data_IF_643745238043
#
_entry.id   IF_643745238043
#
_cell.length_a   1.000
_cell.length_b   1.000
_cell.length_c   1.000
_cell.angle_alpha   90.00
_cell.angle_beta   90.00
_cell.angle_gamma   90.00
#
_symmetry.space_group_name_H-M   'P 1'
#
loop_
_entity.id
_entity.type
_entity.pdbx_description
1 polymer ?
#
# COMPACT_ATOMS: atom_id res chain seq x y z
N UNK A 1 0.70 -16.81 -13.35
CA UNK A 1 -0.07 -17.24 -11.81
C UNK A 1 0.22 -16.54 -10.85
N UNK A 2 -0.83 -15.63 -10.27
CA UNK A 2 -0.78 -14.11 -9.23
C UNK A 2 -1.14 -15.07 -7.80
N UNK A 3 -1.04 -15.04 -7.03
CA UNK A 3 -0.78 -15.38 -5.56
C UNK A 3 -2.53 -15.64 -5.15
N UNK A 4 -2.57 -16.79 -5.36
CA UNK A 4 -4.24 -17.66 -4.97
C UNK A 4 -4.03 -17.32 -3.30
N UNK A 5 -5.34 -16.72 -3.01
CA UNK A 5 -5.64 -16.59 -1.75
C UNK A 5 -5.10 -15.80 -0.31
N UNK A 6 -4.58 -14.56 -1.44
CA UNK A 6 -3.94 -13.61 -0.93
C UNK A 6 -4.75 -12.50 -0.41
N UNK A 7 -3.83 -12.59 1.22
CA UNK A 7 -4.73 -11.46 2.43
C UNK A 7 -3.65 -10.11 2.60
N UNK A 8 -4.66 -9.08 3.03
CA UNK A 8 -4.14 -7.72 2.74
C UNK A 8 -4.97 -6.99 4.25
N UNK A 9 -4.13 -6.26 4.58
CA UNK A 9 -4.82 -5.40 5.73
C UNK A 9 -5.54 -4.54 4.86
N UNK A 10 -6.44 -4.33 5.75
CA UNK A 10 -7.66 -3.25 5.51
C UNK A 10 -8.08 -2.38 6.40
N UNK A 11 -7.92 -1.12 5.72
CA UNK A 11 -8.33 0.16 6.53
C UNK A 11 -8.74 1.65 5.78
N UNK A 12 -9.62 2.45 5.78
CA UNK A 12 -10.14 3.29 5.41
C UNK A 12 -9.84 4.17 6.68
N UNK A 13 -8.87 5.27 6.28
CA UNK A 13 -8.94 6.06 7.17
C UNK A 13 -10.69 7.41 6.90
N UNK A 14 -10.87 7.99 8.36
CA UNK A 14 -12.23 8.54 7.74
C UNK A 14 -12.28 9.72 7.51
N UNK A 15 -11.01 10.24 7.12
CA UNK A 15 -11.19 11.30 5.86
C UNK A 15 -10.97 11.31 4.22
N UNK A 16 -11.44 9.96 4.08
CA UNK A 16 -11.32 9.57 2.86
C UNK A 16 -12.61 9.36 2.48
N UNK A 17 -13.09 10.06 1.58
CA UNK A 17 -14.74 9.64 1.34
C UNK A 17 -14.86 9.09 -0.13
N UNK A 18 -16.02 8.42 -0.40
CA UNK A 18 -16.57 7.78 -0.83
C UNK A 18 -16.58 5.87 -0.46
N UNK A 19 -16.97 5.18 -1.45
CA UNK A 19 -16.96 3.56 -1.24
C UNK A 19 -15.91 3.39 -1.96
N UNK A 20 -14.51 2.47 -0.70
CA UNK A 20 -13.69 1.68 -1.63
C UNK A 20 -14.09 -0.07 -1.57
N UNK A 21 -14.59 0.30 -2.81
CA UNK A 21 -15.25 -1.53 -3.45
C UNK A 21 -14.79 -2.84 -2.43
N UNK A 22 -15.65 -3.19 -1.71
CA UNK A 22 -15.32 -4.15 -1.07
C UNK A 22 -14.03 -4.39 -0.24
N UNK A 23 -13.23 -3.02 -0.14
CA UNK A 23 -12.39 -3.04 1.31
C UNK A 23 -12.64 -2.97 2.54
N UNK A 24 -13.16 -4.38 2.57
CA UNK A 24 -13.13 -4.47 4.35
C UNK A 24 -13.30 -3.62 5.31
N UNK A 25 -14.50 -3.28 5.67
CA UNK A 25 -15.08 -2.76 6.60
C UNK A 25 -14.14 -1.92 7.98
N UNK A 26 -14.52 -0.89 7.97
CA UNK A 26 -14.71 -0.13 9.03
C UNK A 26 -14.11 0.32 10.45
N UNK A 27 -13.24 -0.71 10.31
CA UNK A 27 -11.88 -1.15 11.58
C UNK A 27 -10.87 -1.63 10.94
N UNK A 28 -9.78 -0.83 10.96
CA UNK A 28 -8.10 -1.73 10.84
C UNK A 28 -8.51 -3.15 10.83
N UNK A 29 -8.26 -3.88 10.05
CA UNK A 29 -8.57 -5.35 9.84
C UNK A 29 -7.43 -6.18 8.98
N UNK A 30 -7.98 -7.38 8.21
CA UNK A 30 -7.46 -7.90 7.29
C UNK A 30 -8.62 -8.55 6.20
N UNK A 31 -8.07 -8.36 5.30
CA UNK A 31 -8.88 -8.62 3.99
C UNK A 31 -8.75 -9.79 2.92
N UNK A 32 -9.72 -10.82 2.45
CA UNK A 32 -8.61 -12.16 1.43
C UNK A 32 -9.49 -11.42 0.47
N UNK A 33 -8.21 -11.64 -0.64
CA UNK A 33 -8.84 -10.94 -1.93
C UNK A 33 -8.99 -11.41 -2.76
N UNK A 34 -10.11 -11.08 -3.97
CA UNK A 34 -9.76 -12.34 -5.04
C UNK A 34 -8.94 -12.58 -5.81
N UNK A 35 -8.76 -13.73 -6.92
CA UNK A 35 -7.54 -14.61 -7.23
C UNK A 35 -7.00 -13.43 -8.40
N UNK A 36 -5.48 -13.18 -8.37
CA UNK A 36 -4.74 -12.40 -9.10
C UNK A 36 -4.92 -10.58 -9.05
N UNK A 37 -6.02 -10.46 -7.34
CA UNK A 37 -5.38 -9.34 -7.30
C UNK A 37 -3.93 -9.25 -6.27
N UNK A 38 -3.61 -7.94 -6.04
CA UNK A 38 -2.58 -7.55 -4.96
C UNK A 38 -3.31 -7.03 -3.85
N UNK A 39 -1.93 -6.36 -2.66
CA UNK A 39 -2.31 -5.75 -1.78
C UNK A 39 -1.95 -4.60 -2.03
N UNK A 40 -2.76 -3.11 -2.12
CA UNK A 40 -2.52 -1.76 -1.89
C UNK A 40 -2.20 -1.31 -0.67
N UNK A 41 -1.30 -0.27 -0.48
CA UNK A 41 -1.46 0.73 0.68
C UNK A 41 -1.04 2.01 0.27
N UNK A 42 -1.60 3.13 0.77
CA UNK A 42 -1.96 4.42 0.53
C UNK A 42 -1.81 4.88 1.77
N UNK A 43 -0.53 6.10 2.30
CA UNK A 43 -0.19 6.70 3.36
C UNK A 43 -0.04 7.95 3.01
N UNK A 44 -0.07 9.10 4.09
CA UNK A 44 0.42 10.18 3.76
C UNK A 44 1.24 10.39 5.23
N UNK A 45 1.97 11.37 5.53
CA UNK A 45 3.44 11.19 6.29
C UNK A 45 2.45 10.91 7.94
N UNK A 46 1.95 10.73 8.15
CA UNK A 46 1.35 9.99 9.68
C UNK A 46 -0.21 9.07 9.49
N UNK A 47 -0.47 9.13 8.75
CA UNK A 47 -1.46 7.84 8.98
C UNK A 47 -1.73 7.29 7.25
N UNK A 48 -2.05 6.16 7.84
CA UNK A 48 -2.43 4.99 6.16
C UNK A 48 -3.91 5.26 5.92
N UNK A 49 -4.04 6.16 4.59
CA UNK A 49 -5.45 6.39 4.16
C UNK A 49 -6.18 5.56 3.60
N UNK A 50 -5.56 4.67 2.86
CA UNK A 50 -6.34 3.41 2.64
C UNK A 50 -5.72 2.30 1.81
N UNK A 51 -6.06 1.15 2.22
CA UNK A 51 -5.57 -0.36 2.59
C UNK A 51 -6.48 -0.96 2.14
N UNK A 52 -5.70 -1.91 1.11
CA UNK A 52 -6.95 -3.33 0.71
C UNK A 52 -6.76 -3.89 -0.51
N UNK A 53 -7.43 -4.44 -1.07
CA UNK A 53 -7.33 -5.77 -2.49
C UNK A 53 -7.18 -4.13 -3.30
N UNK A 54 -6.28 -4.83 -4.55
CA UNK A 54 -5.84 -4.23 -5.86
C UNK A 54 -6.13 -4.77 -6.95
N UNK A 55 -6.38 -4.08 -7.90
CA UNK A 55 -6.24 -4.41 -9.44
C UNK A 55 -7.21 -5.52 -9.64
N UNK A 56 -6.90 -6.40 -11.16
CA UNK A 56 -7.84 -7.57 -11.78
C UNK A 56 -7.09 -7.91 -13.10
N UNK A 57 -7.14 -8.73 -13.48
CA UNK A 57 -6.57 -8.93 -14.86
C UNK A 57 -5.45 -7.76 -15.44
N UNK A 58 -4.60 -8.23 -15.17
CA UNK A 58 -2.72 -7.65 -16.21
C UNK A 58 -2.21 -6.62 -15.38
N UNK A 59 -2.00 -6.50 -14.13
CA UNK A 59 -1.40 -6.08 -13.21
C UNK A 59 -0.27 -6.77 -12.08
N UNK A 60 0.17 -7.45 -12.68
CA UNK A 60 1.57 -8.02 -11.86
C UNK A 60 1.88 -7.29 -10.60
N UNK A 61 1.87 -7.74 -9.20
CA UNK A 61 2.12 -7.36 -8.58
C UNK A 61 3.46 -7.19 -7.93
N UNK A 62 4.68 -5.78 -8.21
CA UNK A 62 5.55 -5.57 -8.44
C UNK A 62 6.34 -7.17 -7.57
N UNK A 63 6.50 -6.69 -6.12
CA UNK A 63 7.61 -7.50 -5.48
C UNK A 63 6.43 -7.76 -4.24
N UNK A 64 7.08 -8.82 -3.02
CA UNK A 64 6.24 -9.54 -2.36
C UNK A 64 6.07 -8.54 -1.29
N UNK A 65 7.17 -7.64 -0.71
CA UNK A 65 7.06 -6.66 0.12
C UNK A 65 6.49 -5.22 -0.55
N UNK A 66 6.37 -4.39 0.39
CA UNK A 66 5.90 -3.00 0.14
C UNK A 66 6.64 -2.11 0.64
N UNK A 67 7.19 -1.60 -1.16
CA UNK A 67 8.34 -0.48 -0.59
C UNK A 67 6.97 0.97 -1.25
N UNK A 68 6.66 1.50 -0.31
CA UNK A 68 6.22 2.84 -1.00
C UNK A 68 7.00 3.69 -1.38
N UNK A 69 6.37 4.54 -2.56
CA UNK A 69 6.84 5.19 -3.33
C UNK A 69 5.32 6.45 -3.68
N UNK A 70 6.06 7.65 -3.69
CA UNK A 70 5.96 9.23 -3.98
C UNK A 70 4.44 8.78 -4.98
N UNK A 71 3.47 9.16 -4.88
CA UNK A 71 2.15 8.54 -6.09
C UNK A 71 1.93 10.28 -6.99
N UNK A 72 2.59 9.95 -8.02
CA UNK A 72 2.12 11.01 -9.17
C UNK A 72 3.77 11.61 -8.73
N UNK A 73 3.28 13.37 -8.68
CA UNK A 73 4.87 14.32 -8.93
C UNK A 73 5.69 14.27 -7.89
N UNK A 74 7.20 14.36 -8.25
CA UNK A 74 7.96 14.85 -7.24
C UNK A 74 7.16 15.63 -6.04
N UNK A 75 7.10 14.95 -5.12
CA UNK A 75 7.52 16.17 -3.57
C UNK A 75 5.71 15.78 -3.33
N UNK A 76 4.77 15.30 -3.95
CA UNK A 76 3.43 14.39 -3.01
C UNK A 76 3.59 13.96 -1.59
N UNK A 77 2.73 14.25 -0.84
CA UNK A 77 2.89 13.80 0.42
C UNK A 77 2.40 12.60 0.75
N UNK A 78 1.96 11.90 -0.63
CA UNK A 78 0.98 10.20 -0.65
C UNK A 78 2.17 9.14 -0.83
N UNK A 79 2.29 8.35 0.01
CA UNK A 79 3.07 7.22 -0.57
C UNK A 79 1.79 6.32 -0.83
N UNK A 80 2.41 5.47 -2.02
CA UNK A 80 1.51 4.22 -2.38
C UNK A 80 2.39 3.22 -2.97
N UNK A 81 2.02 1.82 -2.03
CA UNK A 81 2.78 0.69 -2.79
C UNK A 81 1.72 -0.92 -3.42
N UNK A 82 2.16 -1.14 -4.15
CA UNK A 82 1.78 -2.82 -4.53
C UNK A 82 2.49 -3.74 -3.83
N UNK A 83 1.92 -4.93 -3.38
CA UNK A 83 2.63 -5.97 -3.10
C UNK A 83 1.67 -7.29 -3.09
N UNK A 84 2.51 -8.35 -2.87
CA UNK A 84 1.92 -9.76 -3.03
C UNK A 84 2.37 -10.90 -2.03
N UNK A 85 3.05 -10.02 -1.21
CA UNK A 85 2.79 -11.01 0.31
C UNK A 85 1.88 -10.93 1.20
N UNK A 86 1.62 -11.73 2.36
CA UNK A 86 0.43 -11.99 3.04
C UNK A 86 0.63 -10.70 4.10
N UNK A 87 -0.31 -9.94 4.21
CA UNK A 87 -0.10 -8.66 4.99
C UNK A 87 0.68 -7.64 4.62
N UNK A 88 1.55 -7.85 3.27
CA UNK A 88 2.08 -7.12 3.33
C UNK A 88 2.32 -5.39 2.95
N UNK A 89 1.51 -4.86 3.22
CA UNK A 89 0.45 -3.61 3.28
C UNK A 89 0.41 -2.75 4.59
N UNK A 90 0.89 -3.86 5.47
CA UNK A 90 0.39 -3.22 6.71
C UNK A 90 1.51 -2.74 7.84
N UNK A 91 2.61 -2.61 7.31
CA UNK A 91 3.78 -1.94 7.46
C UNK A 91 4.37 -1.60 6.62
N UNK A 92 4.62 -0.37 6.10
CA UNK A 92 5.66 0.48 5.26
C UNK A 92 7.01 0.13 5.94
N UNK A 93 7.54 -0.94 5.45
CA UNK A 93 9.06 -1.62 5.76
C UNK A 93 9.96 -0.18 5.01
N UNK A 94 10.05 0.26 5.94
CA UNK A 94 10.80 1.91 5.79
C UNK A 94 11.94 1.46 4.87
N UNK A 95 11.91 1.50 3.51
CA UNK A 95 13.08 2.78 3.53
C UNK A 95 13.09 3.67 4.15
N UNK A 96 14.21 3.84 4.58
CA UNK A 96 14.03 5.09 5.48
C UNK A 96 14.07 6.34 4.92
N UNK A 97 12.92 6.97 5.47
CA UNK A 97 13.44 8.49 5.10
C UNK A 97 14.70 8.74 5.40
N UNK A 98 15.82 8.21 4.41
CA UNK A 98 16.70 8.93 4.01
C UNK A 98 16.87 10.66 3.99
N UNK A 99 16.43 11.07 5.31
CA UNK A 99 17.33 12.07 5.53
C UNK A 99 18.43 12.94 4.33
N UNK A 100 17.49 13.78 3.84
CA UNK A 100 18.18 14.40 3.12
C UNK A 100 18.97 15.56 4.23
N UNK A 101 20.05 14.75 4.32
CA UNK A 101 21.45 15.48 4.99
C UNK A 101 22.22 14.72 5.07
N UNK A 102 23.31 14.86 4.23
CA UNK A 102 24.30 14.48 4.21
C UNK A 102 25.73 15.18 3.01
N UNK A 103 25.69 16.74 3.11
CA UNK A 103 27.10 17.32 2.71
C UNK A 103 28.11 16.70 3.16
N UNK A 104 29.20 16.30 2.17
CA UNK A 104 30.05 16.00 2.37
C UNK A 104 30.83 15.17 0.53
N UNK A 105 31.16 15.94 0.39
CA UNK A 105 32.82 15.19 -0.41
C UNK A 105 33.69 16.77 -1.35
N UNK A 106 34.60 17.08 -0.63
CA UNK A 106 35.82 16.78 -0.51
C UNK A 106 36.42 17.94 -2.03
#
# INVERSE_FOLDING_TARGET
>A
PGPHNLTCVSNKHPSVRGELGDAGGAAAGAVRCPPGQCCIGIWNRSHALVQGCWGGEGDACPSATCAPSPAGTPGGSVLLCLCHGHLCNGNATGTAMATATGTGTA
#
